data_IF_464746508605
#
_entry.id   IF_464746508605
#
_cell.length_a   1.000
_cell.length_b   1.000
_cell.length_c   1.000
_cell.angle_alpha   90.00
_cell.angle_beta   90.00
_cell.angle_gamma   90.00
#
_symmetry.space_group_name_H-M   'P 1'
#
loop_
_entity.id
_entity.type
_entity.pdbx_description
1 polymer ?
#
# COMPACT_ATOMS: atom_id res chain seq x y z
N UNK A 1 21.80 9.09 -11.68
CA UNK A 1 20.84 7.85 -10.24
C UNK A 1 22.13 7.76 -9.65
N UNK A 2 22.39 8.21 -7.96
CA UNK A 2 23.21 7.31 -7.12
C UNK A 2 22.81 5.61 -7.12
N UNK A 3 24.37 5.03 -6.67
CA UNK A 3 23.68 3.48 -6.43
C UNK A 3 23.12 3.35 -5.30
N UNK A 4 23.10 4.05 -3.82
CA UNK A 4 22.82 4.26 -2.82
C UNK A 4 21.40 4.25 -2.98
N UNK A 5 20.64 5.28 -3.61
CA UNK A 5 19.00 6.27 -3.52
C UNK A 5 18.56 4.40 -4.33
N UNK A 6 19.09 3.93 -5.26
CA UNK A 6 18.77 2.22 -6.16
C UNK A 6 18.71 1.22 -5.02
N UNK A 7 19.42 1.38 -3.67
CA UNK A 7 19.30 -0.05 -3.25
C UNK A 7 18.11 0.48 -2.12
N UNK A 8 18.01 1.95 -1.38
CA UNK A 8 17.43 2.27 -0.70
C UNK A 8 15.88 1.65 -1.14
N UNK A 9 15.32 2.42 -2.53
CA UNK A 9 14.57 2.09 -3.31
C UNK A 9 13.89 0.53 -3.50
N UNK A 10 14.83 0.25 -4.03
CA UNK A 10 14.85 -1.47 -4.45
C UNK A 10 14.78 -1.87 -2.40
N UNK A 11 15.05 -1.90 -1.63
CA UNK A 11 14.81 -2.27 -0.04
C UNK A 11 13.44 -2.15 0.19
N UNK A 12 13.19 -1.29 -0.42
CA UNK A 12 11.72 -0.15 0.01
C UNK A 12 11.08 -1.12 -0.66
N UNK A 13 11.15 -1.12 -2.17
CA UNK A 13 10.30 -2.19 -2.99
C UNK A 13 10.19 -3.70 -2.46
N UNK A 14 10.78 -4.34 -2.03
CA UNK A 14 10.92 -5.52 -1.03
C UNK A 14 10.08 -5.54 -0.07
N UNK A 15 9.98 -4.03 0.56
CA UNK A 15 9.09 -4.61 1.98
C UNK A 15 7.97 -4.35 1.27
N UNK A 16 7.32 -3.95 0.57
CA UNK A 16 6.31 -3.31 -0.16
C UNK A 16 5.61 -5.25 -0.66
N UNK A 17 6.69 -5.62 -1.29
CA UNK A 17 6.33 -6.75 -1.81
C UNK A 17 5.22 -8.18 -1.43
N UNK A 18 5.70 -7.80 -0.10
CA UNK A 18 4.62 -8.42 0.93
C UNK A 18 3.74 -8.10 1.56
N UNK A 19 3.03 -6.96 1.09
CA UNK A 19 1.67 -6.37 1.43
C UNK A 19 0.63 -7.35 1.33
N UNK A 20 -0.22 -7.55 2.73
CA UNK A 20 -0.99 -8.56 2.88
C UNK A 20 -2.36 -9.04 1.86
N UNK A 21 -2.72 -7.79 0.79
CA UNK A 21 -3.70 -7.68 0.14
C UNK A 21 -3.67 -7.93 -0.88
N UNK A 22 -2.36 -7.97 -1.31
CA UNK A 22 -2.33 -8.57 -3.04
C UNK A 22 -2.18 -9.77 -3.00
N UNK A 23 -1.47 -10.61 -1.93
CA UNK A 23 -1.22 -12.19 -1.69
C UNK A 23 -2.56 -12.54 -1.08
N UNK A 24 -3.28 -11.76 -0.18
CA UNK A 24 -4.68 -12.20 0.48
C UNK A 24 -5.37 -12.75 -1.10
N UNK A 25 -5.34 -11.88 -1.86
CA UNK A 25 -6.26 -11.72 -3.05
C UNK A 25 -5.66 -12.65 -3.69
N UNK A 26 -4.36 -13.06 -3.74
CA UNK A 26 -4.09 -14.08 -5.14
C UNK A 26 -3.95 -15.27 -4.28
N UNK A 27 -3.92 -15.46 -3.00
CA UNK A 27 -4.06 -16.76 -2.56
C UNK A 27 -5.49 -17.75 -2.50
N UNK A 28 -6.25 -16.24 -2.69
CA UNK A 28 -7.59 -16.72 -2.74
C UNK A 28 -8.20 -17.18 -3.85
N UNK A 29 -7.37 -16.08 -5.12
CA UNK A 29 -7.92 -16.91 -6.22
C UNK A 29 -7.56 -18.16 -6.53
N UNK A 30 -5.82 -18.56 -6.26
CA UNK A 30 -5.63 -20.13 -6.76
C UNK A 30 -6.20 -20.65 -5.78
N UNK A 31 -7.01 -20.85 -4.82
CA UNK A 31 -7.79 -21.75 -4.04
C UNK A 31 -9.00 -21.87 -4.83
N UNK A 32 -9.60 -21.03 -5.27
CA UNK A 32 -11.19 -21.09 -5.37
C UNK A 32 -11.49 -21.00 -6.39
N UNK A 33 -11.18 -20.70 -7.42
CA UNK A 33 -10.52 -20.43 -9.09
C UNK A 33 -10.22 -21.52 -9.59
N UNK A 34 -10.95 -22.59 -10.25
CA UNK A 34 -10.41 -23.29 -11.19
C UNK A 34 -10.87 -23.33 -12.83
N UNK A 35 -10.73 -22.30 -13.08
CA UNK A 35 -11.42 -21.80 -14.50
C UNK A 35 -10.65 -20.67 -14.74
N UNK A 36 -9.86 -20.12 -16.00
CA UNK A 36 -9.15 -19.22 -16.05
C UNK A 36 -8.81 -18.05 -15.20
N UNK A 37 -7.86 -19.03 -14.14
CA UNK A 37 -7.29 -18.19 -13.16
C UNK A 37 -6.61 -17.25 -13.74
N UNK A 38 -5.42 -17.56 -14.60
CA UNK A 38 -4.35 -16.96 -15.02
C UNK A 38 -4.83 -15.65 -15.91
N UNK A 39 -5.78 -15.31 -16.25
CA UNK A 39 -6.14 -14.33 -16.99
C UNK A 39 -6.45 -13.12 -15.96
N UNK A 40 -7.77 -14.00 -14.91
CA UNK A 40 -8.48 -12.91 -13.72
C UNK A 40 -7.38 -12.39 -12.79
N UNK A 41 -6.14 -13.12 -12.58
CA UNK A 41 -5.17 -12.94 -11.84
C UNK A 41 -4.55 -11.35 -12.36
N UNK A 42 -4.00 -11.63 -13.76
CA UNK A 42 -3.14 -10.99 -14.64
C UNK A 42 -4.02 -9.16 -14.68
N UNK A 43 -5.27 -9.45 -15.61
CA UNK A 43 -6.71 -8.77 -15.14
C UNK A 43 -6.30 -8.21 -13.48
N UNK A 44 -6.06 -8.55 -12.73
CA UNK A 44 -6.16 -8.29 -11.28
C UNK A 44 -4.58 -6.81 -10.71
N UNK A 45 -3.59 -7.76 -11.40
CA UNK A 45 -2.49 -7.95 -11.26
C UNK A 45 -1.88 -6.28 -11.93
N UNK A 46 -2.77 -6.15 -13.09
CA UNK A 46 -1.98 -4.88 -14.10
C UNK A 46 -3.31 -3.53 -13.41
N UNK A 47 -4.15 -4.39 -12.82
CA UNK A 47 -4.84 -3.20 -12.17
C UNK A 47 -4.65 -2.06 -11.34
N UNK A 48 -3.76 -3.29 -10.22
CA UNK A 48 -2.95 -3.09 -9.34
C UNK A 48 -1.83 -2.06 -9.66
N UNK A 49 -0.85 -2.42 -10.65
CA UNK A 49 0.38 -2.04 -10.97
C UNK A 49 -0.13 -0.27 -11.51
N UNK A 50 -1.51 -0.48 -12.59
CA UNK A 50 -2.04 0.90 -13.17
C UNK A 50 -2.17 2.02 -11.91
N UNK A 51 -2.75 1.37 -11.11
CA UNK A 51 -3.51 2.36 -10.17
C UNK A 51 -2.07 2.70 -9.26
N UNK A 52 -1.78 1.95 -8.48
CA UNK A 52 -0.34 2.61 -7.95
C UNK A 52 0.71 3.47 -8.47
N UNK A 53 0.37 3.49 -9.81
CA UNK A 53 1.84 3.61 -10.78
C UNK A 53 0.92 4.73 -11.27
N UNK A 54 -0.46 5.51 -11.43
CA UNK A 54 -0.98 6.66 -12.09
C UNK A 54 -0.96 7.10 -10.26
N UNK A 55 -1.32 6.96 -9.24
CA UNK A 55 -0.88 7.37 -8.17
C UNK A 55 0.23 8.32 -7.92
N UNK A 56 1.14 7.57 -7.97
CA UNK A 56 2.51 7.77 -7.66
C UNK A 56 3.24 8.85 -9.02
N UNK A 57 2.67 8.86 -10.25
CA UNK A 57 2.63 9.52 -11.03
C UNK A 57 1.65 11.21 -10.70
N UNK A 58 0.76 10.98 -9.75
CA UNK A 58 0.00 11.92 -9.58
C UNK A 58 0.53 12.90 -8.32
N UNK A 59 1.10 11.71 -7.38
CA UNK A 59 1.71 12.15 -5.99
C UNK A 59 3.12 13.14 -6.38
N UNK A 60 3.74 12.44 -7.12
CA UNK A 60 5.25 12.79 -7.23
C UNK A 60 4.89 14.31 -7.89
N UNK A 61 4.09 14.68 -9.04
CA UNK A 61 3.87 15.42 -9.56
C UNK A 61 2.93 16.57 -8.90
N UNK A 62 1.74 16.60 -8.00
CA UNK A 62 1.45 17.14 -6.96
C UNK A 62 2.15 17.64 -5.55
N UNK A 63 3.03 16.69 -5.64
CA UNK A 63 4.02 17.07 -4.05
C UNK A 63 4.41 18.77 -4.10
N UNK A 64 5.02 18.93 -5.06
CA UNK A 64 5.31 20.83 -4.86
C UNK A 64 4.03 21.49 -5.08
N UNK A 65 3.21 21.39 -5.69
CA UNK A 65 2.11 22.40 -5.37
C UNK A 65 1.76 21.82 -3.99
N UNK A 66 1.11 20.89 -3.47
CA UNK A 66 0.65 20.39 -2.25
C UNK A 66 1.48 20.99 -0.98
N UNK A 67 2.55 20.86 -0.99
CA UNK A 67 3.47 20.87 0.01
C UNK A 67 3.38 22.62 0.07
N UNK A 68 3.85 23.27 -0.83
CA UNK A 68 3.56 24.94 -0.89
C UNK A 68 2.49 25.30 -0.02
N UNK A 69 0.99 24.76 -0.68
CA UNK A 69 -0.02 25.61 -0.16
C UNK A 69 -0.46 24.94 1.32
N UNK A 70 0.16 23.69 1.76
CA UNK A 70 -0.06 22.99 2.99
C UNK A 70 0.54 23.59 3.82
N UNK A 71 2.00 23.86 3.83
CA UNK A 71 2.98 24.38 4.73
C UNK A 71 2.70 26.21 5.06
N UNK A 72 2.27 26.71 3.79
CA UNK A 72 2.00 27.92 4.11
C UNK A 72 0.43 28.45 4.99
N UNK A 73 -0.60 27.08 5.25
CA UNK A 73 -1.63 26.98 5.53
C UNK A 73 -1.29 26.53 7.03
N UNK A 74 -0.43 25.30 7.18
CA UNK A 74 -0.20 25.18 8.44
C UNK A 74 0.63 25.75 9.75
N UNK A 75 1.63 26.86 9.03
CA UNK A 75 2.28 27.69 10.01
C UNK A 75 1.23 29.11 10.26
N UNK A 76 0.07 28.84 10.16
CA UNK A 76 -1.06 29.69 10.74
C UNK A 76 -1.33 29.40 12.31
N UNK A 77 -1.09 29.99 13.10
CA UNK A 77 -1.28 29.79 14.70
C UNK A 77 -2.78 29.47 15.12
N UNK A 78 -3.48 29.67 14.27
CA UNK A 78 -4.71 29.14 14.52
C UNK A 78 -5.13 27.35 13.99
N UNK A 79 -4.41 27.24 13.21
CA UNK A 79 -4.48 26.16 12.50
C UNK A 79 -3.57 24.79 13.18
N UNK A 80 -2.35 25.58 13.83
CA UNK A 80 -1.39 24.66 14.53
C UNK A 80 -2.00 24.20 15.79
N UNK A 81 -3.00 25.50 16.72
CA UNK A 81 -3.36 24.45 17.68
C UNK A 81 -4.86 23.55 17.33
N UNK A 82 -5.45 23.93 16.37
CA UNK A 82 -6.44 22.90 16.02
C UNK A 82 -5.65 21.82 15.46
N UNK A 83 -4.78 21.80 14.82
CA UNK A 83 -3.96 20.39 14.53
C UNK A 83 -3.67 19.64 15.74
N UNK A 84 -3.04 20.62 16.72
CA UNK A 84 -2.44 19.63 18.30
C UNK A 84 -3.78 19.15 18.46
N UNK A 85 -5.20 19.78 18.54
CA UNK A 85 -6.24 18.92 19.65
C UNK A 85 -6.33 17.86 19.00
N UNK A 86 -7.08 17.83 17.50
CA UNK A 86 -7.11 16.91 16.66
C UNK A 86 -6.43 15.68 16.63
N UNK A 87 -4.32 15.94 16.52
CA UNK A 87 -3.83 14.96 16.94
C UNK A 87 -3.45 14.55 18.27
N UNK A 88 -4.03 15.10 19.43
CA UNK A 88 -3.79 14.36 20.61
C UNK A 88 -5.76 13.71 20.87
N UNK A 89 -6.95 13.90 20.20
CA UNK A 89 -8.21 13.18 20.10
C UNK A 89 -7.51 12.04 19.61
N UNK A 90 -7.02 11.56 18.49
CA UNK A 90 -6.44 10.79 17.46
C UNK A 90 -5.69 9.95 18.51
N UNK A 91 -4.50 10.33 18.79
CA UNK A 91 -3.69 9.81 19.97
C UNK A 91 -4.21 9.08 21.20
N UNK A 92 -5.17 9.57 21.65
CA UNK A 92 -5.86 9.21 22.56
C UNK A 92 -7.10 8.38 22.66
N UNK A 93 -7.91 8.54 20.92
CA UNK A 93 -8.88 7.51 20.81
C UNK A 93 -8.35 6.04 20.13
N UNK A 94 -7.11 6.16 19.37
CA UNK A 94 -6.06 4.92 19.29
C UNK A 94 -6.14 4.22 20.05
N UNK A 95 -6.26 4.02 21.96
CA UNK A 95 -6.25 3.41 22.87
C UNK A 95 -7.52 2.45 23.19
N UNK A 96 -8.59 3.36 22.61
CA UNK A 96 -9.89 2.70 22.78
C UNK A 96 -10.70 1.88 21.51
N UNK A 97 -10.00 1.91 20.23
CA UNK A 97 -10.39 1.30 19.18
C UNK A 97 -10.48 -0.24 19.45
N UNK A 98 -11.69 -0.63 19.15
CA UNK A 98 -11.37 -2.40 19.08
C UNK A 98 -10.81 -2.80 18.37
N UNK A 99 -10.27 -4.15 18.95
CA UNK A 99 -9.43 -4.55 17.91
C UNK A 99 -9.88 -5.62 17.04
N UNK A 100 -10.76 -4.62 15.82
CA UNK A 100 -11.89 -5.49 15.28
C UNK A 100 -11.08 -6.93 14.26
N UNK A 101 -12.00 -7.64 14.29
CA UNK A 101 -11.15 -9.04 13.66
C UNK A 101 -11.56 -8.33 11.86
N UNK A 102 -10.29 -7.92 11.89
CA UNK A 102 -10.15 -7.32 10.08
C UNK A 102 -10.05 -9.05 9.17
N UNK A 103 -11.55 -9.19 9.49
CA UNK A 103 -11.82 -9.80 7.99
C UNK A 103 -12.11 -8.91 6.91
N UNK A 104 -10.61 -8.62 6.10
CA UNK A 104 -10.72 -8.15 4.78
C UNK A 104 -10.02 -9.49 3.86
N UNK A 105 -10.21 -11.05 3.77
CA UNK A 105 -10.86 -11.34 2.69
C UNK A 105 -11.75 -10.64 2.37
N UNK A 106 -11.62 -9.75 1.53
CA UNK A 106 -13.04 -9.74 0.34
C UNK A 106 -13.20 -10.89 0.12
N UNK A 107 -14.24 -11.39 0.77
CA UNK A 107 -15.07 -12.66 0.06
C UNK A 107 -15.78 -12.15 -1.55
N UNK A 108 -14.40 -13.07 -2.40
CA UNK A 108 -14.82 -12.86 -3.66
C UNK A 108 -16.02 -14.09 -4.15
N UNK A 109 -16.49 -13.34 -3.61
CA UNK A 109 -18.29 -13.46 -4.50
C UNK A 109 -18.04 -12.78 -6.30
N UNK A 110 -17.52 -13.79 -6.77
CA UNK A 110 -18.26 -13.50 -8.43
C UNK A 110 -16.40 -13.49 -9.67
N UNK A 111 -17.41 -14.19 -10.70
CA UNK A 111 -16.80 -14.93 -11.81
C UNK A 111 -16.23 -14.18 -12.92
N UNK A 112 -16.47 -12.46 -12.98
CA UNK A 112 -16.41 -11.84 -13.89
C UNK A 112 -15.37 -10.56 -13.95
N UNK A 113 -15.06 -10.14 -15.52
CA UNK A 113 -13.50 -9.46 -14.86
C UNK A 113 -13.89 -8.10 -14.85
N UNK A 114 -15.19 -7.60 -14.65
CA UNK A 114 -15.31 -6.51 -13.73
C UNK A 114 -15.13 -5.98 -12.92
N UNK A 115 -15.47 -7.65 -12.24
CA UNK A 115 -15.18 -7.25 -10.66
C UNK A 115 -14.25 -7.56 -10.46
N UNK A 116 -12.99 -8.03 -11.40
CA UNK A 116 -11.60 -8.16 -10.71
C UNK A 116 -11.14 -6.77 -10.69
N UNK A 117 -11.63 -5.77 -11.52
CA UNK A 117 -11.16 -4.64 -11.69
C UNK A 117 -11.54 -4.07 -10.81
N UNK A 118 -12.78 -4.12 -10.35
CA UNK A 118 -13.29 -3.50 -9.33
C UNK A 118 -12.46 -4.05 -7.62
N UNK A 119 -12.23 -5.34 -7.33
CA UNK A 119 -11.78 -5.69 -6.59
C UNK A 119 -9.93 -5.40 -6.39
N UNK A 120 -9.06 -5.06 -7.53
CA UNK A 120 -8.08 -4.60 -7.75
C UNK A 120 -7.78 -3.01 -7.50
N UNK A 121 -9.00 -2.45 -8.28
CA UNK A 121 -9.22 -0.60 -7.72
C UNK A 121 -9.71 -0.17 -5.91
N UNK A 122 -10.34 -1.28 -5.51
CA UNK A 122 -10.55 -0.97 -3.80
C UNK A 122 -9.39 -1.79 -3.28
N UNK A 123 -8.29 -2.75 -3.57
CA UNK A 123 -7.20 -3.42 -2.62
C UNK A 123 -6.49 -2.49 -2.79
N UNK A 124 -6.40 -1.85 -4.03
CA UNK A 124 -5.12 -0.44 -4.20
C UNK A 124 -5.59 0.62 -3.07
N UNK A 125 -6.60 1.15 -3.17
CA UNK A 125 -7.16 1.69 -2.36
C UNK A 125 -6.96 2.02 -0.91
N UNK A 126 -6.93 0.87 -0.61
CA UNK A 126 -6.47 0.24 0.95
C UNK A 126 -5.18 0.17 1.35
N UNK A 127 -4.61 -0.23 0.15
CA UNK A 127 -3.12 -0.87 0.59
C UNK A 127 -2.57 0.93 0.46
N UNK A 128 -2.86 1.82 -0.52
CA UNK A 128 -2.50 2.68 -0.90
C UNK A 128 -2.30 3.85 0.66
N UNK A 129 -3.46 3.67 0.98
CA UNK A 129 -3.36 4.27 2.50
C UNK A 129 -2.33 4.10 3.24
N UNK A 130 -1.69 2.79 3.39
CA UNK A 130 -1.20 2.20 4.16
C UNK A 130 0.34 2.12 3.39
N UNK A 131 0.59 2.36 2.55
CA UNK A 131 2.14 1.81 1.90
C UNK A 131 3.37 2.81 2.08
N UNK A 132 3.71 2.88 3.44
CA UNK A 132 4.70 3.75 3.97
C UNK A 132 5.23 3.64 2.92
N UNK A 133 6.53 2.33 2.71
CA UNK A 133 7.19 2.66 1.92
C UNK A 133 7.04 3.24 0.50
N UNK A 134 6.31 3.07 0.02
CA UNK A 134 5.54 3.93 -1.54
C UNK A 134 5.93 5.02 -1.19
N UNK A 135 5.37 5.99 -0.21
CA UNK A 135 5.36 7.21 0.25
C UNK A 135 6.71 7.41 0.16
N UNK A 136 7.60 6.42 0.90
CA UNK A 136 8.95 6.92 1.24
C UNK A 136 10.03 7.05 0.17
N UNK A 137 9.44 6.08 -1.06
CA UNK A 137 10.35 6.06 -2.32
C UNK A 137 9.64 7.11 -3.47
N UNK A 138 8.63 7.52 -3.35
CA UNK A 138 8.25 8.76 -3.80
C UNK A 138 9.34 10.09 -3.46
N UNK A 139 8.64 10.17 -2.01
CA UNK A 139 9.68 11.29 -1.52
C UNK A 139 11.65 11.67 -1.37
N UNK A 140 12.13 10.08 -1.47
CA UNK A 140 13.39 10.13 -1.66
C UNK A 140 13.53 10.53 -3.40
N UNK A 141 12.72 9.95 -4.00
CA UNK A 141 12.74 10.05 -5.44
C UNK A 141 12.51 12.11 -5.86
N UNK A 142 11.91 12.79 -5.13
CA UNK A 142 11.13 14.34 -5.31
C UNK A 142 12.84 14.47 -4.36
N UNK A 143 13.24 14.62 -2.90
CA UNK A 143 14.36 15.00 -2.69
C UNK A 143 15.69 14.97 -3.34
N UNK A 144 16.11 14.05 -4.05
CA UNK A 144 16.82 13.72 -4.89
C UNK A 144 16.77 14.38 -6.26
N UNK A 145 15.90 15.18 -6.11
CA UNK A 145 16.06 16.10 -7.49
C UNK A 145 15.74 15.56 -8.97
N UNK A 146 15.43 13.76 -8.89
CA UNK A 146 15.22 13.37 -9.98
C UNK A 146 14.76 13.70 -11.24
N UNK A 147 15.12 13.63 -12.96
CA UNK A 147 14.30 14.43 -13.41
C UNK A 147 13.28 13.16 -14.13
N UNK A 148 12.79 13.29 -14.91
CA UNK A 148 11.56 12.64 -15.49
C UNK A 148 11.66 11.39 -16.15
N UNK A 149 12.71 11.50 -16.70
CA UNK A 149 13.50 10.28 -17.39
C UNK A 149 14.09 9.21 -16.53
N UNK A 150 14.42 10.02 -15.59
CA UNK A 150 15.27 8.83 -13.94
C UNK A 150 13.78 8.16 -12.79
N UNK A 151 13.36 9.09 -12.75
CA UNK A 151 12.14 8.85 -11.79
C UNK A 151 10.75 8.11 -12.19
N UNK A 152 10.08 8.44 -13.43
CA UNK A 152 9.07 7.86 -14.12
C UNK A 152 9.58 6.38 -14.59
N UNK A 153 10.55 5.69 -15.40
CA UNK A 153 10.76 4.37 -15.19
C UNK A 153 11.03 3.75 -14.07
N UNK A 154 12.08 4.37 -13.05
CA UNK A 154 12.35 3.71 -11.64
C UNK A 154 11.03 3.30 -10.46
N UNK A 155 10.06 4.13 -10.51
CA UNK A 155 8.69 4.54 -10.13
C UNK A 155 8.07 2.92 -10.69
N UNK A 156 8.20 3.29 -12.09
CA UNK A 156 7.65 1.32 -13.02
C UNK A 156 8.02 0.24 -12.39
N UNK A 157 9.18 0.35 -11.93
CA UNK A 157 10.06 -1.15 -11.92
C UNK A 157 9.88 -0.73 -10.49
N UNK A 158 9.56 -0.09 -9.24
CA UNK A 158 9.09 0.04 -8.22
C UNK A 158 7.70 -0.92 -8.32
N UNK A 159 6.87 -0.83 -9.28
CA UNK A 159 5.47 -1.35 -9.29
C UNK A 159 5.79 -2.64 -9.60
N UNK A 160 6.88 -3.05 -10.25
CA UNK A 160 6.53 -3.94 -10.74
C UNK A 160 7.26 -5.13 -9.85
N UNK A 161 8.49 -5.06 -9.19
CA UNK A 161 8.80 -5.44 -8.06
C UNK A 161 7.53 -5.51 -7.10
N UNK A 162 6.85 -4.99 -6.57
CA UNK A 162 5.82 -4.93 -5.94
C UNK A 162 5.28 -6.30 -6.04
N UNK A 163 4.70 -6.41 -6.86
CA UNK A 163 3.69 -7.44 -7.76
C UNK A 163 4.29 -8.90 -8.12
N UNK A 164 5.67 -8.63 -8.05
CA UNK A 164 6.35 -10.11 -8.68
C UNK A 164 6.12 -11.25 -7.54
N UNK A 165 5.98 -10.96 -6.18
CA UNK A 165 5.77 -12.34 -5.78
C UNK A 165 3.93 -12.86 -5.64
N UNK A 166 2.99 -11.88 -5.86
CA UNK A 166 1.72 -12.75 -6.90
C UNK A 166 2.33 -13.51 -7.77
N UNK A 167 2.56 -12.89 -8.30
CA UNK A 167 2.91 -13.57 -10.51
C UNK A 167 4.17 -15.23 -9.59
N UNK A 168 4.96 -15.09 -9.22
CA UNK A 168 5.88 -16.04 -9.09
C UNK A 168 5.05 -17.31 -8.19
N UNK A 169 4.07 -17.00 -7.56
CA UNK A 169 2.97 -17.66 -6.87
C UNK A 169 2.02 -18.71 -7.77
N UNK A 170 1.93 -17.33 -8.80
CA UNK A 170 0.96 -18.14 -9.76
C UNK A 170 1.67 -19.28 -10.70
N UNK A 171 2.75 -18.56 -11.07
CA UNK A 171 4.21 -19.68 -12.07
C UNK A 171 4.42 -21.02 -10.63
N UNK A 172 4.29 -20.57 -9.58
CA UNK A 172 4.45 -21.69 -8.95
C UNK A 172 3.54 -22.72 -8.91
N UNK A 173 2.07 -22.02 -8.78
CA UNK A 173 1.02 -23.33 -8.87
C UNK A 173 0.86 -23.28 -10.31
N UNK A 174 1.25 -23.07 -11.42
CA UNK A 174 0.51 -23.65 -12.51
C UNK A 174 2.13 -24.60 -12.87
N UNK A 175 3.40 -24.66 -12.51
CA UNK A 175 4.14 -25.85 -12.12
C UNK A 175 3.90 -26.95 -11.19
N UNK A 176 3.65 -26.54 -10.25
CA UNK A 176 2.93 -27.88 -8.89
C UNK A 176 1.85 -28.02 -8.69
N UNK A 177 0.92 -27.86 -9.54
CA UNK A 177 -0.55 -27.84 -9.52
C UNK A 177 -0.79 -28.27 -7.98
N UNK A 178 -1.06 -29.05 -7.50
CA UNK A 178 -1.77 -29.71 -6.13
C UNK A 178 -0.91 -29.62 -5.25
N UNK A 179 0.12 -29.88 -5.25
CA UNK A 179 1.34 -29.66 -4.36
C UNK A 179 1.13 -28.53 -3.59
N UNK A 180 0.57 -27.23 -4.13
CA UNK A 180 0.52 -25.71 -3.95
C UNK A 180 -0.60 -25.67 -2.87
N UNK A 181 -1.77 -26.59 -2.60
CA UNK A 181 -2.33 -26.60 -2.24
C UNK A 181 -2.48 -26.58 -0.61
N UNK A 182 -1.15 -27.01 0.14
CA UNK A 182 -0.95 -26.68 1.44
C UNK A 182 -0.58 -25.50 1.63
N UNK A 183 0.25 -25.43 0.73
CA UNK A 183 1.27 -23.79 1.39
C UNK A 183 0.41 -22.87 1.30
N UNK A 184 -0.53 -22.73 0.14
CA UNK A 184 -1.34 -21.48 -0.19
C UNK A 184 -2.30 -21.18 1.39
N UNK A 185 -3.00 -23.01 1.52
CA UNK A 185 -3.68 -23.07 2.46
C UNK A 185 -2.96 -22.20 4.21
N UNK A 186 -1.80 -22.79 4.57
CA UNK A 186 -0.85 -22.41 5.41
C UNK A 186 -0.52 -20.58 5.20
N UNK A 187 -0.49 -19.81 3.93
CA UNK A 187 -0.24 -18.70 3.68
C UNK A 187 -1.29 -18.53 3.95
N UNK A 188 -2.57 -18.68 4.22
CA UNK A 188 -4.11 -18.14 4.26
C UNK A 188 -4.42 -18.01 5.64
N UNK A 189 -3.98 -18.91 6.70
CA UNK A 189 -4.08 -19.05 7.77
C UNK A 189 -3.08 -18.50 8.94
N UNK A 190 -2.14 -18.08 8.20
CA UNK A 190 -1.16 -17.14 8.74
C UNK A 190 -1.68 -15.73 8.89
N UNK A 191 -2.05 -15.31 7.58
CA UNK A 191 -2.37 -13.98 7.41
C UNK A 191 -3.51 -13.49 8.10
N UNK A 192 -4.75 -14.53 8.47
CA UNK A 192 -5.90 -14.17 9.25
C UNK A 192 -5.68 -14.28 10.80
N UNK A 193 -4.25 -14.62 11.05
CA UNK A 193 -3.90 -14.71 12.38
C UNK A 193 -3.16 -13.09 13.08
N UNK A 194 -2.95 -12.67 12.16
CA UNK A 194 -2.55 -11.01 11.68
C UNK A 194 -3.60 -10.26 12.02
N UNK A 195 -3.98 -9.90 13.40
CA UNK A 195 -5.03 -8.95 13.38
C UNK A 195 -4.65 -7.40 14.40
N UNK A 196 -3.20 -7.61 14.30
CA UNK A 196 -2.90 -6.05 15.20
C UNK A 196 -3.76 -5.07 14.73
N UNK A 197 -4.56 -4.24 15.42
CA UNK A 197 -5.43 -3.15 15.15
C UNK A 197 -4.86 -2.25 14.47
N UNK A 198 -4.00 -2.33 13.24
CA UNK A 198 -3.43 -1.18 12.38
C UNK A 198 -4.07 0.07 12.22
N UNK A 199 -5.81 0.41 12.16
CA UNK A 199 -6.36 1.65 12.42
C UNK A 199 -5.57 2.21 14.24
N UNK A 200 -5.72 1.32 14.71
CA UNK A 200 -4.77 1.89 16.42
C UNK A 200 -3.76 2.58 16.52
N UNK A 201 -2.93 2.01 15.61
CA UNK A 201 -1.49 1.81 15.29
C UNK A 201 -1.18 3.05 14.39
N UNK A 202 -1.96 3.69 13.28
CA UNK A 202 -2.17 4.49 12.62
C UNK A 202 -2.70 5.81 13.21
N UNK A 203 -3.54 6.01 13.78
CA UNK A 203 -4.23 6.88 14.22
C UNK A 203 -3.22 7.05 15.62
N UNK A 204 -2.56 6.10 16.17
CA UNK A 204 -1.38 6.51 17.28
C UNK A 204 -0.42 7.08 16.39
N UNK A 205 0.03 6.79 15.57
CA UNK A 205 1.49 7.54 15.07
C UNK A 205 0.96 8.98 14.27
N UNK A 206 -0.03 8.91 13.95
CA UNK A 206 -1.19 10.74 12.79
C UNK A 206 -1.08 11.36 13.49
N UNK A 207 -1.69 10.28 15.63
CA UNK A 207 -1.80 11.80 16.37
C UNK A 207 -0.35 11.98 17.11
N UNK A 208 0.46 11.43 17.05
CA UNK A 208 1.67 12.04 17.60
C UNK A 208 2.20 12.73 16.56
N UNK A 209 2.78 12.54 15.53
CA UNK A 209 3.22 13.33 14.24
C UNK A 209 2.44 14.61 14.13
N UNK A 210 0.91 14.98 14.18
CA UNK A 210 0.03 15.91 14.71
C UNK A 210 0.88 16.73 15.74
N UNK A 211 0.66 16.22 17.01
CA UNK A 211 1.04 16.46 17.94
C UNK A 211 2.41 17.68 18.03
N UNK A 212 3.85 16.73 17.47
CA UNK A 212 5.35 16.83 17.24
C UNK A 212 5.24 18.12 16.42
N UNK A 213 4.47 17.82 14.93
CA UNK A 213 4.58 18.92 14.11
C UNK A 213 4.30 20.33 14.27
N UNK A 214 2.92 20.12 15.39
CA UNK A 214 2.41 21.63 15.49
C UNK A 214 2.92 22.22 16.97
N UNK A 215 4.05 21.61 17.55
CA UNK A 215 4.64 22.47 18.80
C UNK A 215 5.24 23.14 18.44
N UNK A 216 5.99 23.22 17.42
CA UNK A 216 7.15 24.00 16.73
C UNK A 216 6.11 25.44 16.59
N UNK A 217 4.85 25.61 16.63
CA UNK A 217 3.73 26.80 16.03
C UNK A 217 3.24 27.29 16.72
N UNK A 218 3.50 26.70 17.95
CA UNK A 218 1.97 26.74 19.10
C UNK A 218 2.80 28.27 19.72
#
# INVERSE_FOLDING_TARGET
MNTELLLMIGGLSLLDTLSPATLGVTVYLLLTEKKKVGLKLMVYLFTVIGFYFSAGVAIKLGFGFFFEVFSTFLQNRVVSWMLFIVGGILFIWSFYVPKRKKSSYTNPITKTNSRMIALGVTTSLVEVGTALPYFTAIALMTNSGLVWYEWLPLLFAYNVVMVLPPFILYMLYMLLGSVMQKPLKFIQNQMSKSSSSLASWIMCIVGLLLMLYSVDYL
#
